data_IF_593059446613
#
_entry.id   IF_593059446613
#
_cell.length_a   1.000
_cell.length_b   1.000
_cell.length_c   1.000
_cell.angle_alpha   90.00
_cell.angle_beta   90.00
_cell.angle_gamma   90.00
#
_symmetry.space_group_name_H-M   'P 1'
#
loop_
_entity.id
_entity.type
_entity.pdbx_description
1 polymer ?
#
# COMPACT_ATOMS: atom_id res chain seq x y z
N UNK A 1 -10.60 21.36 -4.63
CA UNK A 1 -10.26 20.26 -5.39
C UNK A 1 -11.82 19.58 -4.99
N UNK A 2 -12.57 18.77 -5.66
CA UNK A 2 -13.81 17.93 -5.37
C UNK A 2 -13.46 16.65 -4.90
N UNK A 3 -13.35 16.03 -3.74
CA UNK A 3 -13.78 14.67 -3.37
C UNK A 3 -14.41 14.02 -4.33
N UNK A 4 -14.19 13.12 -5.76
CA UNK A 4 -14.95 12.87 -6.26
C UNK A 4 -14.90 11.58 -6.03
N UNK A 5 -16.15 10.29 -5.30
CA UNK A 5 -16.01 9.15 -5.19
C UNK A 5 -16.61 8.53 -6.16
N UNK A 6 -15.89 7.15 -6.76
CA UNK A 6 -16.19 6.19 -7.92
C UNK A 6 -16.85 4.92 -7.15
N UNK A 7 -17.71 4.38 -7.89
CA UNK A 7 -18.12 2.76 -7.17
C UNK A 7 -17.39 1.96 -8.52
N UNK A 8 -16.28 1.28 -7.64
CA UNK A 8 -16.17 0.18 -8.39
C UNK A 8 -16.58 -1.24 -8.36
N UNK A 9 -16.86 -2.19 -8.62
CA UNK A 9 -17.07 -3.43 -8.78
C UNK A 9 -16.09 -4.26 -9.33
N UNK A 10 -15.03 -5.25 -8.42
CA UNK A 10 -14.05 -5.42 -8.41
C UNK A 10 -14.40 -7.48 -8.15
N UNK A 11 -13.95 -7.90 -9.72
CA UNK A 11 -14.19 -8.98 -9.25
C UNK A 11 -12.27 -9.26 -8.79
N UNK A 12 -12.35 -10.25 -7.69
CA UNK A 12 -11.33 -11.19 -7.08
C UNK A 12 -11.15 -12.67 -7.03
N UNK A 13 -10.80 -12.86 -7.64
CA UNK A 13 -10.99 -14.34 -7.74
C UNK A 13 -12.28 -15.64 -8.05
N UNK A 14 -12.67 -15.63 -7.42
CA UNK A 14 -14.40 -15.97 -7.40
C UNK A 14 -15.39 -15.05 -6.76
N UNK A 15 -14.60 -13.98 -6.10
CA UNK A 15 -15.77 -13.03 -5.17
C UNK A 15 -15.91 -11.74 -6.27
N UNK A 16 -16.98 -11.10 -6.03
CA UNK A 16 -17.24 -9.59 -6.01
C UNK A 16 -17.58 -8.86 -5.09
N UNK A 17 -17.09 -7.53 -5.32
CA UNK A 17 -16.86 -7.21 -4.13
C UNK A 17 -16.92 -5.56 -4.96
N UNK A 18 -17.89 -4.83 -4.20
CA UNK A 18 -18.01 -2.99 -4.21
C UNK A 18 -17.54 -2.66 -3.69
N UNK A 19 -16.09 -1.88 -3.82
CA UNK A 19 -15.58 -0.88 -3.47
C UNK A 19 -16.09 0.65 -3.81
N UNK A 20 -16.26 1.43 -2.85
CA UNK A 20 -15.97 2.85 -3.29
C UNK A 20 -14.72 3.32 -2.70
N UNK A 21 -13.93 4.02 -3.64
CA UNK A 21 -13.16 4.98 -3.71
C UNK A 21 -12.87 5.66 -4.46
N UNK A 22 -11.91 7.11 -3.53
CA UNK A 22 -11.69 8.16 -4.20
C UNK A 22 -11.21 7.72 -6.13
N UNK A 23 -11.64 8.73 -6.54
CA UNK A 23 -11.13 8.57 -8.04
C UNK A 23 -10.10 8.28 -8.46
N UNK A 24 -9.25 7.68 -9.51
CA UNK A 24 -7.69 7.66 -9.29
C UNK A 24 -7.51 8.14 -10.34
N UNK A 25 -6.36 9.20 -9.81
CA UNK A 25 -5.65 9.96 -10.79
C UNK A 25 -4.14 9.11 -11.15
N UNK A 26 -3.48 8.32 -10.92
CA UNK A 26 -2.24 8.05 -11.06
C UNK A 26 -2.79 6.06 -11.09
N UNK A 27 -1.67 5.39 -11.71
CA UNK A 27 -2.11 3.89 -11.53
C UNK A 27 -1.34 3.35 -10.11
N UNK A 28 -0.28 4.07 -10.05
CA UNK A 28 0.18 3.32 -8.82
C UNK A 28 -0.58 3.66 -7.39
N UNK A 29 -1.04 4.68 -7.40
CA UNK A 29 -1.93 5.32 -6.39
C UNK A 29 -3.58 4.67 -5.87
N UNK A 30 -3.79 4.09 -7.39
CA UNK A 30 -5.06 3.32 -7.42
C UNK A 30 -4.51 1.71 -7.45
N UNK A 31 -3.57 0.89 -7.60
CA UNK A 31 -2.93 -0.41 -6.91
C UNK A 31 -2.75 0.39 -5.49
N UNK A 32 -2.08 0.66 -4.91
CA UNK A 32 -1.97 1.01 -3.55
C UNK A 32 -3.47 1.01 -2.87
N UNK A 33 -4.10 1.82 -3.21
CA UNK A 33 -5.16 1.69 -2.77
C UNK A 33 -6.14 0.13 -2.62
N UNK A 34 -6.44 -0.11 -4.11
CA UNK A 34 -6.54 -1.75 -4.21
C UNK A 34 -5.99 -2.40 -3.18
N UNK A 35 -4.58 -2.56 -2.84
CA UNK A 35 -4.22 -3.53 -2.01
C UNK A 35 -4.28 -3.41 -0.78
N UNK A 36 -4.32 -1.76 0.25
CA UNK A 36 -5.22 -1.83 1.41
C UNK A 36 -6.37 -1.90 1.68
N UNK A 37 -7.95 -2.39 0.33
CA UNK A 37 -8.59 -2.31 0.52
C UNK A 37 -9.23 -3.87 0.40
N UNK A 38 -8.47 -4.36 -0.38
CA UNK A 38 -8.39 -5.95 -0.01
C UNK A 38 -7.56 -6.65 0.86
N UNK A 39 -6.79 -5.59 1.60
CA UNK A 39 -6.22 -6.28 2.66
C UNK A 39 -4.69 -7.61 2.33
N UNK A 40 -4.47 -7.25 1.44
CA UNK A 40 -3.48 -7.74 0.97
C UNK A 40 -2.07 -7.31 1.32
N UNK A 41 -0.98 -8.38 1.29
CA UNK A 41 0.40 -8.11 1.98
C UNK A 41 1.15 -7.10 1.01
N UNK A 42 2.40 -6.57 1.48
CA UNK A 42 2.76 -5.42 0.82
C UNK A 42 3.83 -5.99 -0.20
N UNK A 43 4.26 -6.98 -0.23
CA UNK A 43 4.80 -8.14 -0.98
C UNK A 43 3.95 -8.97 -2.10
N UNK A 44 2.31 -8.22 -2.20
CA UNK A 44 1.49 -8.91 -3.36
C UNK A 44 2.01 -8.05 -4.38
N UNK A 45 1.84 -8.69 -5.53
CA UNK A 45 1.32 -7.65 -6.69
C UNK A 45 0.46 -8.04 -7.84
N UNK A 46 -0.51 -6.94 -8.01
CA UNK A 46 -1.60 -7.07 -8.31
C UNK A 46 -1.85 -6.61 -10.15
N UNK A 47 -2.14 -7.30 -10.91
CA UNK A 47 -2.57 -7.02 -12.06
C UNK A 47 -4.24 -6.82 -12.25
N UNK A 48 -4.90 -5.45 -12.58
CA UNK A 48 -5.73 -5.26 -12.86
C UNK A 48 -6.17 -5.18 -14.19
N UNK A 49 -7.29 -5.81 -14.93
CA UNK A 49 -7.86 -5.73 -16.50
C UNK A 49 -9.34 -5.19 -16.33
N UNK A 50 -9.36 -4.84 -17.35
CA UNK A 50 -10.42 -3.94 -17.85
C UNK A 50 -10.79 -4.18 -19.10
N UNK A 51 -12.45 -4.58 -19.28
CA UNK A 51 -12.63 -4.86 -20.89
C UNK A 51 -12.80 -3.86 -21.20
N UNK A 52 -12.20 -3.59 -22.84
CA UNK A 52 -12.22 -3.08 -23.78
C UNK A 52 -13.17 -3.04 -24.65
N UNK A 53 -13.73 -2.11 -25.56
CA UNK A 53 -14.99 -1.94 -26.63
C UNK A 53 -15.17 -3.15 -27.73
N UNK A 54 -13.73 -3.93 -27.75
CA UNK A 54 -14.08 -5.35 -28.52
C UNK A 54 -14.18 -6.53 -27.74
N UNK A 55 -14.37 -6.24 -26.19
CA UNK A 55 -14.47 -7.01 -25.43
C UNK A 55 -13.43 -8.14 -25.14
N UNK A 56 -12.00 -7.56 -25.80
CA UNK A 56 -10.91 -8.39 -24.85
C UNK A 56 -10.64 -7.78 -23.69
N UNK A 57 -9.72 -8.18 -22.64
CA UNK A 57 -9.37 -7.60 -21.72
C UNK A 57 -8.00 -7.28 -21.62
N UNK A 58 -7.62 -5.81 -21.06
CA UNK A 58 -6.49 -4.64 -21.32
C UNK A 58 -6.31 -4.72 -19.81
N UNK A 59 -4.87 -4.94 -19.55
CA UNK A 59 -4.44 -4.75 -18.15
C UNK A 59 -3.93 -3.08 -18.19
N UNK A 60 -4.34 -1.91 -17.05
CA UNK A 60 -4.00 -1.18 -16.85
C UNK A 60 -2.73 -0.95 -15.80
N UNK A 61 -1.66 -0.70 -17.14
CA UNK A 61 -0.22 -0.34 -16.49
C UNK A 61 0.59 1.14 -16.54
N UNK A 62 -0.40 1.93 -16.57
CA UNK A 62 -0.18 3.42 -16.45
C UNK A 62 -0.98 4.24 -16.99
N UNK A 63 -0.57 5.19 -16.09
CA UNK A 63 -1.61 6.84 -16.09
C UNK A 63 -2.23 6.95 -17.04
N UNK A 64 -1.43 6.45 -18.52
CA UNK A 64 -2.77 6.67 -19.38
C UNK A 64 -4.07 5.61 -19.35
N UNK A 65 -3.77 4.64 -19.19
CA UNK A 65 -4.78 3.85 -18.85
C UNK A 65 -5.94 4.29 -17.92
N UNK A 66 -5.60 4.29 -16.84
CA UNK A 66 -6.40 5.27 -15.89
C UNK A 66 -7.10 6.77 -16.61
N UNK A 67 -6.26 7.27 -17.42
CA UNK A 67 -7.19 8.40 -18.03
C UNK A 67 -8.04 7.83 -19.16
N UNK A 68 -7.84 6.78 -19.49
CA UNK A 68 -8.51 5.81 -20.70
C UNK A 68 -9.88 5.29 -20.07
N UNK A 69 -9.59 4.70 -18.73
CA UNK A 69 -10.39 4.16 -18.21
C UNK A 69 -11.18 5.02 -17.53
N UNK A 70 -11.14 6.49 -16.79
CA UNK A 70 -12.11 7.47 -16.65
C UNK A 70 -13.20 7.99 -17.92
N UNK A 71 -11.78 8.70 -19.34
CA UNK A 71 -13.28 8.52 -20.18
C UNK A 71 -14.08 7.52 -20.87
N UNK A 72 -13.70 6.59 -20.65
CA UNK A 72 -14.94 5.29 -21.58
C UNK A 72 -15.57 4.36 -20.38
N UNK A 73 -14.89 4.28 -19.10
CA UNK A 73 -16.25 3.44 -17.95
C UNK A 73 -16.46 3.81 -17.30
N UNK A 74 -16.33 4.93 -16.80
CA UNK A 74 -16.90 5.98 -15.36
C UNK A 74 -18.26 6.33 -16.14
N UNK A 75 -19.63 6.14 -15.36
CA UNK A 75 -20.81 6.70 -15.66
C UNK A 75 -21.30 7.46 -14.50
N UNK A 76 -22.11 8.11 -14.79
CA UNK A 76 -22.93 8.56 -13.69
C UNK A 76 -24.33 8.62 -13.35
N UNK A 77 -24.82 7.90 -12.68
CA UNK A 77 -26.17 7.84 -12.02
C UNK A 77 -26.55 8.97 -11.89
N UNK A 78 -27.82 9.11 -12.48
CA UNK A 78 -28.31 10.36 -12.07
C UNK A 78 -29.56 10.27 -10.81
N UNK A 79 -30.03 9.00 -10.54
CA UNK A 79 -31.22 8.70 -9.65
C UNK A 79 -30.27 8.47 -8.19
N UNK A 80 -29.28 8.19 -8.11
CA UNK A 80 -28.47 8.24 -6.99
C UNK A 80 -27.54 9.04 -6.92
N UNK A 81 -27.14 9.96 -7.86
CA UNK A 81 -26.24 11.01 -7.98
C UNK A 81 -24.38 10.70 -7.61
N UNK A 82 -24.46 9.24 -8.11
CA UNK A 82 -23.04 8.77 -7.79
C UNK A 82 -22.41 8.30 -9.26
N UNK A 83 -21.20 8.32 -8.86
CA UNK A 83 -20.61 8.10 -10.18
C UNK A 83 -19.75 6.48 -9.79
N UNK A 84 -19.84 5.75 -10.91
CA UNK A 84 -19.47 4.34 -10.76
C UNK A 84 -18.58 3.97 -11.99
N UNK A 85 -17.77 2.97 -11.98
CA UNK A 85 -17.60 2.34 -12.91
C UNK A 85 -18.52 1.22 -13.69
N UNK A 86 -18.77 1.35 -15.13
CA UNK A 86 -19.66 0.03 -15.45
C UNK A 86 -19.64 -0.72 -15.85
N UNK A 87 -18.03 -1.22 -15.64
CA UNK A 87 -17.37 -2.87 -16.25
C UNK A 87 -16.95 -3.02 -15.03
N UNK A 88 -17.28 -4.43 -14.77
CA UNK A 88 -16.14 -4.93 -13.59
C UNK A 88 -14.77 -5.24 -14.01
N UNK A 89 -13.95 -4.61 -13.07
CA UNK A 89 -12.25 -4.94 -13.23
C UNK A 89 -12.36 -6.31 -12.56
N UNK A 90 -11.19 -6.92 -13.42
CA UNK A 90 -10.88 -8.28 -13.09
C UNK A 90 -9.40 -7.99 -12.31
N UNK A 91 -9.37 -8.37 -10.91
CA UNK A 91 -8.41 -8.04 -10.02
C UNK A 91 -7.32 -9.49 -9.89
N UNK A 92 -6.50 -9.76 -10.16
CA UNK A 92 -5.54 -10.78 -10.58
C UNK A 92 -4.61 -10.47 -9.21
N UNK A 93 -4.02 -10.96 -7.82
CA UNK A 93 -3.30 -11.15 -6.96
C UNK A 93 -1.76 -12.02 -7.13
N UNK A 94 -1.34 -12.01 -7.80
CA UNK A 94 0.17 -12.16 -7.35
C UNK A 94 1.03 -12.35 -6.56
N UNK A 95 0.56 -13.56 -5.62
CA UNK A 95 1.23 -13.79 -4.16
C UNK A 95 2.65 -14.22 -4.67
N UNK A 96 4.17 -13.51 -4.06
CA UNK A 96 5.59 -13.67 -3.76
C UNK A 96 5.66 -14.87 -3.16
N UNK A 97 5.86 -15.95 -3.67
CA UNK A 97 6.24 -17.41 -2.80
C UNK A 97 7.75 -16.74 -2.06
N UNK A 98 7.53 -17.94 -1.07
CA UNK A 98 8.76 -17.20 -0.09
C UNK A 98 9.81 -17.20 -0.40
N UNK A 99 10.73 -17.81 -0.98
CA UNK A 99 11.56 -17.90 -2.07
C UNK A 99 11.81 -17.03 -3.43
N UNK A 100 11.15 -16.58 -3.60
CA UNK A 100 11.65 -15.17 -4.76
C UNK A 100 12.40 -14.25 -3.99
N UNK A 101 12.88 -13.88 -4.48
CA UNK A 101 14.56 -13.06 -4.22
C UNK A 101 14.15 -11.74 -3.45
N UNK A 102 12.92 -11.15 -3.87
CA UNK A 102 12.42 -10.11 -3.57
C UNK A 102 12.10 -9.84 -2.43
N UNK A 103 10.84 -11.35 -2.21
CA UNK A 103 10.73 -11.43 -0.14
C UNK A 103 11.88 -11.99 0.95
N UNK A 104 13.10 -12.40 0.09
CA UNK A 104 14.07 -12.40 1.22
C UNK A 104 14.76 -11.24 1.12
N UNK A 105 14.75 -10.54 -0.05
CA UNK A 105 15.54 -8.89 0.41
C UNK A 105 14.66 -8.46 1.54
N UNK A 106 13.24 -7.89 1.30
CA UNK A 106 12.59 -7.73 2.33
C UNK A 106 12.30 -8.11 3.70
N UNK A 107 12.17 -9.29 3.70
CA UNK A 107 12.77 -10.14 5.28
C UNK A 107 14.27 -9.66 5.92
N UNK A 108 14.76 -9.56 4.46
CA UNK A 108 16.03 -9.19 5.36
C UNK A 108 16.40 -8.04 5.76
N UNK A 109 16.00 -6.95 5.08
CA UNK A 109 15.59 -5.43 5.64
C UNK A 109 14.70 -4.97 6.88
N UNK A 110 13.38 -6.14 6.87
CA UNK A 110 12.72 -5.94 8.09
C UNK A 110 13.81 -6.44 9.79
N UNK A 111 14.56 -8.07 9.24
CA UNK A 111 15.76 -8.09 10.52
C UNK A 111 16.61 -6.86 10.67
N UNK A 112 17.28 -6.25 9.76
CA UNK A 112 18.20 -5.13 9.97
C UNK A 112 17.71 -4.17 10.36
N UNK A 113 16.11 -3.68 10.27
CA UNK A 113 15.87 -2.40 10.46
C UNK A 113 15.26 -3.07 12.63
N UNK A 114 14.87 -4.04 12.64
CA UNK A 114 14.76 -4.66 13.90
C UNK A 114 15.91 -4.53 14.71
N UNK A 115 17.21 -5.09 13.49
CA UNK A 115 18.86 -5.06 15.01
C UNK A 115 19.07 -3.65 15.23
N UNK A 116 18.80 -2.60 14.16
CA UNK A 116 19.49 -1.28 14.26
C UNK A 116 18.63 -1.05 15.46
N UNK A 117 17.45 -0.83 15.31
CA UNK A 117 16.76 -0.40 17.08
C UNK A 117 17.06 -0.94 18.01
N UNK A 118 17.43 -2.27 18.07
CA UNK A 118 17.60 -3.03 19.31
C UNK A 118 18.59 -2.41 19.48
N UNK A 119 19.78 -2.15 18.68
CA UNK A 119 21.00 -1.41 18.98
C UNK A 119 20.83 0.18 19.19
N UNK A 120 20.60 0.89 19.15
CA UNK A 120 20.25 2.31 19.26
C UNK A 120 19.78 2.34 21.06
N UNK A 121 18.71 1.43 21.44
CA UNK A 121 18.14 1.07 22.31
C UNK A 121 19.64 0.64 23.23
N UNK A 122 20.18 -0.16 23.09
CA UNK A 122 21.54 -0.61 23.97
C UNK A 122 22.07 0.51 23.99
N UNK A 123 22.61 1.26 22.95
CA UNK A 123 23.43 2.29 22.98
C UNK A 123 22.80 3.45 24.17
N UNK A 124 21.33 3.67 24.09
CA UNK A 124 20.85 4.59 24.83
C UNK A 124 20.76 4.06 26.14
N UNK A 125 20.85 3.02 26.78
CA UNK A 125 20.65 2.14 27.88
C UNK A 125 22.35 2.58 28.59
N UNK A 126 23.21 2.24 27.37
CA UNK A 126 24.46 2.39 28.09
C UNK A 126 24.86 3.93 28.38
N UNK A 127 24.62 4.52 27.52
CA UNK A 127 24.73 6.08 27.52
C UNK A 127 24.11 6.61 29.12
N UNK A 128 22.80 6.44 29.54
CA UNK A 128 22.21 6.68 30.84
C UNK A 128 23.19 6.47 31.76
N UNK A 129 23.74 5.08 31.82
CA UNK A 129 24.73 4.68 32.96
C UNK A 129 25.66 5.01 32.52
N UNK A 130 26.69 5.54 32.14
CA UNK A 130 27.77 6.18 31.79
C UNK A 130 27.39 7.89 32.68
N UNK A 131 26.21 8.78 32.10
CA UNK A 131 25.83 9.83 32.54
C UNK A 131 25.30 9.34 34.35
N UNK A 132 24.90 8.10 34.88
CA UNK A 132 24.45 8.32 35.76
C UNK A 132 25.63 8.01 36.80
N UNK A 133 26.65 7.52 36.18
CA UNK A 133 28.01 6.86 37.26
C UNK A 133 28.63 8.17 37.12
N UNK A 134 28.95 8.90 35.91
CA UNK A 134 29.95 10.01 36.20
C UNK A 134 29.71 11.00 36.67
N UNK A 135 27.97 11.31 37.32
CA UNK A 135 27.24 12.19 38.07
C UNK A 135 27.56 11.72 39.41
N UNK A 136 27.24 10.27 39.70
CA UNK A 136 27.88 9.72 40.87
C UNK A 136 29.18 10.03 41.62
N UNK A 137 30.16 9.74 40.49
CA UNK A 137 31.61 10.19 40.80
C UNK A 137 31.70 11.86 41.41
N UNK A 138 30.91 12.53 40.23
CA UNK A 138 30.68 14.22 40.83
C UNK A 138 30.32 14.45 42.11
N UNK A 139 29.51 14.01 41.98
CA UNK A 139 28.85 13.79 43.64
C UNK A 139 29.86 14.10 44.70
N UNK A 140 30.65 12.78 44.83
CA UNK A 140 31.73 12.01 45.95
C UNK A 140 33.00 13.08 45.92
N UNK A 141 32.83 13.49 44.55
CA UNK A 141 34.47 14.52 44.30
C UNK A 141 33.91 15.85 45.22
N UNK A 142 32.69 16.16 45.30
CA UNK A 142 32.09 17.72 45.32
C UNK A 142 31.73 17.61 47.53
N UNK A 143 32.09 16.36 48.21
CA UNK A 143 31.80 16.32 49.41
C UNK A 143 33.22 16.38 49.96
N UNK A 144 34.37 16.18 48.94
CA UNK A 144 35.52 16.59 49.85
C UNK A 144 36.22 18.43 49.59
#
# INVERSE_FOLDING_TARGET
MSNVFVTFNIRCEKSLIELKLKEPTEISGFIETLKNELKLEETDELVILCPTFEGNMMELQSDDDIAFLKKTKLSYNAITKEVYCNVELVVIIIHKLQDDTNSQIMNLSKKLDNLASKVDKVLDEFNSKIDENSNSIFSTLKVF
#
